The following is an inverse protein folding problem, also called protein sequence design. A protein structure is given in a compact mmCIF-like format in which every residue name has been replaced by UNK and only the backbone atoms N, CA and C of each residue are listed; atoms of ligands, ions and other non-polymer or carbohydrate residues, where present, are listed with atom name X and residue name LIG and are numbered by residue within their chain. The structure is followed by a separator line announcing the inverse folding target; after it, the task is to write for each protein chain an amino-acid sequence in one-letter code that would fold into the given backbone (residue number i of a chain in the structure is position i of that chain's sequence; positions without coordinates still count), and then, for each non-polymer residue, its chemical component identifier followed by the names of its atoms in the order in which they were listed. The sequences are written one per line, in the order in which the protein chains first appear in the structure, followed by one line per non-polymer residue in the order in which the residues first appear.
data_IF_490136949999
#
_entry.id   IF_490136949999
#
_cell.length_a   1.000
_cell.length_b   1.000
_cell.length_c   1.000
_cell.angle_alpha   90.00
_cell.angle_beta   90.00
_cell.angle_gamma   90.00
#
_symmetry.space_group_name_H-M   'P 1'
#
loop_
_entity.id
_entity.type
_entity.pdbx_description
1 polymer ?
#
# COMPACT_ATOMS: atom_id res chain seq x y z
N UNK A 1 85.27 -5.38 -1.03
CA UNK A 1 85.12 -6.08 0.10
C UNK A 1 83.84 -6.50 1.10
N UNK A 2 83.20 -7.91 1.01
CA UNK A 2 83.73 -8.37 1.81
C UNK A 2 82.88 -8.50 3.09
N UNK A 3 81.66 -8.56 3.23
CA UNK A 3 81.44 -10.39 3.44
C UNK A 3 79.97 -10.39 4.29
N UNK A 4 79.44 -11.66 4.13
CA UNK A 4 79.22 -12.74 4.62
C UNK A 4 78.33 -12.81 5.84
N UNK A 5 77.01 -13.52 5.09
CA UNK A 5 76.61 -14.81 6.05
C UNK A 5 75.57 -14.81 7.44
N UNK A 6 74.60 -15.13 7.37
CA UNK A 6 74.03 -15.41 8.73
C UNK A 6 73.07 -16.21 8.51
N UNK A 7 72.62 -18.08 8.61
CA UNK A 7 71.41 -18.16 8.67
C UNK A 7 70.66 -18.41 9.65
N UNK A 8 69.13 -18.23 9.66
CA UNK A 8 68.39 -19.47 10.16
C UNK A 8 67.13 -19.28 10.36
N UNK A 9 66.13 -19.98 9.32
CA UNK A 9 65.24 -20.10 9.84
C UNK A 9 65.02 -21.47 11.23
N UNK A 10 64.20 -21.49 12.58
CA UNK A 10 62.62 -22.29 11.59
C UNK A 10 61.23 -21.32 11.91
N UNK A 11 60.64 -21.40 11.15
CA UNK A 11 58.90 -22.51 11.86
C UNK A 11 58.04 -21.77 12.81
N UNK A 12 57.40 -21.14 12.63
CA UNK A 12 56.41 -20.80 13.29
C UNK A 12 54.81 -20.73 12.25
N UNK A 13 54.42 -21.47 12.00
CA UNK A 13 52.96 -21.53 11.20
C UNK A 13 52.08 -21.24 11.75
N UNK A 14 51.37 -19.98 12.26
CA UNK A 14 50.12 -19.75 12.86
C UNK A 14 49.16 -19.67 11.60
N UNK A 15 48.32 -20.70 11.52
CA UNK A 15 47.10 -20.62 10.83
C UNK A 15 46.26 -19.51 11.24
N UNK A 16 45.29 -18.78 10.37
CA UNK A 16 44.72 -18.06 10.94
C UNK A 16 43.21 -18.37 11.25
N UNK A 17 42.91 -17.83 12.25
CA UNK A 17 42.06 -18.51 13.51
C UNK A 17 40.88 -18.56 12.83
N UNK A 18 39.98 -19.83 12.25
CA UNK A 18 38.53 -19.73 11.35
C UNK A 18 37.98 -18.74 12.33
N UNK A 19 37.10 -17.67 11.37
CA UNK A 19 36.32 -16.52 11.89
C UNK A 19 35.24 -17.94 11.90
N UNK A 20 34.57 -18.08 13.24
CA UNK A 20 33.27 -18.90 13.26
C UNK A 20 32.36 -18.13 12.97
N UNK A 21 31.50 -18.76 11.88
CA UNK A 21 30.25 -17.94 11.64
C UNK A 21 29.59 -18.14 12.33
N UNK A 22 29.67 -17.15 13.51
CA UNK A 22 28.26 -17.29 14.35
C UNK A 22 26.95 -16.64 13.72
N UNK A 23 26.80 -17.72 12.93
CA UNK A 23 24.95 -17.49 12.36
C UNK A 23 24.45 -17.26 13.91
N UNK A 24 23.70 -16.24 13.84
CA UNK A 24 22.82 -15.50 14.73
C UNK A 24 21.96 -16.55 14.72
N UNK A 25 21.68 -17.65 15.47
CA UNK A 25 20.51 -18.58 15.61
C UNK A 25 18.79 -17.88 15.62
N UNK A 26 18.21 -18.14 14.09
CA UNK A 26 17.19 -17.67 14.07
C UNK A 26 16.09 -17.48 14.70
N UNK A 27 15.65 -16.76 15.28
CA UNK A 27 14.40 -17.38 16.35
C UNK A 27 13.49 -18.22 15.70
N UNK A 28 12.55 -18.24 16.84
CA UNK A 28 11.59 -18.99 16.33
C UNK A 28 9.98 -18.02 16.15
N UNK A 29 10.05 -16.89 16.82
CA UNK A 29 8.83 -16.11 16.48
C UNK A 29 9.24 -15.13 15.57
N UNK A 30 8.16 -14.93 14.44
CA UNK A 30 8.02 -13.79 13.28
C UNK A 30 7.19 -12.73 13.83
N UNK A 31 7.47 -11.77 14.41
CA UNK A 31 6.63 -10.79 14.83
C UNK A 31 6.03 -10.44 13.69
N UNK A 32 4.94 -9.87 13.17
CA UNK A 32 4.24 -9.29 11.59
C UNK A 32 3.85 -8.36 12.06
N UNK A 33 3.90 -6.44 12.10
CA UNK A 33 2.66 -5.85 12.89
C UNK A 33 1.95 -5.15 11.19
N UNK A 34 0.83 -5.28 11.75
CA UNK A 34 -0.31 -4.30 10.80
C UNK A 34 -1.25 -3.72 11.56
N UNK A 35 -2.11 -3.18 10.84
CA UNK A 35 -3.47 -2.54 10.77
C UNK A 35 -5.00 -3.12 10.80
N UNK A 36 -5.06 -4.83 10.06
CA UNK A 36 -5.78 -5.19 10.17
C UNK A 36 -5.58 -6.36 9.49
N UNK A 37 -6.55 -7.70 9.59
CA UNK A 37 -6.28 -8.88 9.08
C UNK A 37 -6.21 -9.16 7.65
N UNK A 38 -5.80 -8.29 7.03
CA UNK A 38 -6.24 -8.55 5.68
C UNK A 38 -4.93 -9.19 5.05
N UNK A 39 -3.54 -8.77 5.52
CA UNK A 39 -2.02 -9.28 5.00
C UNK A 39 -1.92 -10.90 5.85
N UNK A 40 -2.40 -10.54 7.33
CA UNK A 40 -2.42 -12.09 7.62
C UNK A 40 -3.36 -12.79 6.97
N UNK A 41 -4.43 -12.85 6.41
CA UNK A 41 -5.54 -13.83 5.99
C UNK A 41 -4.82 -14.12 4.28
N UNK A 42 -4.22 -13.38 3.89
CA UNK A 42 -3.47 -13.31 2.59
C UNK A 42 -2.42 -14.60 2.62
N UNK A 43 -1.17 -14.01 3.54
CA UNK A 43 -0.40 -14.76 4.10
C UNK A 43 -0.41 -16.16 4.32
N UNK A 44 -2.06 -16.18 5.46
CA UNK A 44 -1.88 -17.79 5.89
C UNK A 44 -2.48 -18.26 4.31
N UNK A 45 -3.24 -18.01 3.06
CA UNK A 45 -3.62 -18.41 1.93
C UNK A 45 -2.18 -18.80 0.84
N UNK A 46 -1.34 -18.17 1.16
CA UNK A 46 -0.16 -18.36 0.26
C UNK A 46 1.20 -18.82 0.57
N UNK A 47 1.56 -18.73 1.70
CA UNK A 47 2.69 -19.07 2.31
C UNK A 47 2.49 -20.50 2.49
N UNK A 48 3.30 -21.29 2.06
CA UNK A 48 3.59 -22.77 1.96
C UNK A 48 3.87 -23.23 3.09
N UNK A 49 4.51 -22.71 3.89
CA UNK A 49 5.33 -23.37 5.03
C UNK A 49 4.26 -23.05 6.93
N UNK A 50 2.71 -22.55 6.19
CA UNK A 50 1.71 -22.73 7.21
C UNK A 50 1.17 -23.56 7.31
N UNK A 51 0.84 -24.07 8.84
CA UNK A 51 0.34 -25.29 8.84
C UNK A 51 -0.90 -24.81 9.94
N UNK A 52 -1.33 -24.32 10.37
CA UNK A 52 -2.79 -23.80 11.15
C UNK A 52 -2.55 -22.67 12.13
N UNK A 53 -3.58 -21.50 12.32
CA UNK A 53 -3.93 -20.45 13.33
C UNK A 53 -4.42 -20.93 14.16
N UNK A 54 -3.91 -20.27 15.61
CA UNK A 54 -4.58 -20.79 16.72
C UNK A 54 -5.83 -20.26 16.93
N UNK A 55 -6.61 -20.89 17.59
CA UNK A 55 -8.57 -20.53 17.71
C UNK A 55 -8.57 -19.60 18.04
N UNK A 56 -7.70 -17.94 18.56
CA UNK A 56 -8.37 -16.79 18.40
C UNK A 56 -7.48 -15.89 17.17
N UNK A 57 -6.86 -16.70 16.42
CA UNK A 57 -6.16 -15.95 14.92
C UNK A 57 -5.12 -14.89 15.14
N UNK A 58 -4.49 -14.61 16.39
CA UNK A 58 -2.93 -14.17 17.12
C UNK A 58 -1.69 -14.82 16.62
N UNK A 59 -1.74 -16.05 16.70
CA UNK A 59 -0.79 -16.82 16.02
C UNK A 59 -0.83 -17.76 14.86
N UNK A 60 0.58 -17.80 13.70
CA UNK A 60 0.14 -18.30 13.16
C UNK A 60 1.23 -19.83 13.16
N UNK A 61 1.13 -20.92 13.19
CA UNK A 61 2.04 -21.93 13.52
C UNK A 61 2.50 -22.35 11.94
N UNK A 62 3.90 -22.84 12.24
CA UNK A 62 4.71 -23.25 10.72
C UNK A 62 5.50 -24.60 10.77
N UNK A 63 5.02 -25.17 9.86
CA UNK A 63 5.30 -26.62 9.58
C UNK A 63 6.65 -26.95 10.00
N UNK A 64 7.70 -25.77 9.79
CA UNK A 64 9.06 -26.10 10.37
C UNK A 64 9.38 -25.72 12.33
N UNK A 65 8.37 -25.06 12.74
CA UNK A 65 8.30 -25.30 14.33
C UNK A 65 8.47 -23.51 14.68
N UNK A 66 8.87 -22.65 13.73
CA UNK A 66 8.64 -21.42 13.84
C UNK A 66 6.95 -21.32 14.09
N UNK A 67 6.55 -19.57 13.96
CA UNK A 67 5.56 -18.99 14.86
C UNK A 67 5.85 -17.75 13.98
N UNK A 68 4.42 -17.02 13.60
CA UNK A 68 4.24 -16.02 12.89
C UNK A 68 3.06 -15.26 14.18
N UNK A 69 3.49 -14.58 15.02
CA UNK A 69 3.04 -13.43 16.15
C UNK A 69 1.95 -12.25 15.30
N UNK A 70 0.89 -12.13 14.77
CA UNK A 70 0.38 -10.95 14.51
C UNK A 70 0.05 -9.76 15.27
N UNK A 71 0.42 -8.26 15.10
CA UNK A 71 0.43 -7.36 16.10
C UNK A 71 -0.10 -6.52 15.64
N UNK A 72 -1.93 -6.61 15.87
CA UNK A 72 -2.72 -5.85 15.07
C UNK A 72 -3.19 -4.70 15.96
N UNK A 73 -2.98 -3.43 15.16
CA UNK A 73 -3.36 -2.36 16.20
C UNK A 73 -4.45 -1.62 14.40
N UNK A 74 -5.38 -0.92 15.49
CA UNK A 74 -6.48 -0.04 14.31
C UNK A 74 -5.35 0.84 13.29
N UNK A 75 -5.82 1.40 12.27
CA UNK A 75 -4.85 2.58 11.46
C UNK A 75 -5.79 3.62 12.10
N UNK A 76 -7.25 3.98 12.97
CA UNK A 76 -7.88 5.24 13.50
C UNK A 76 -6.85 5.40 14.56
N UNK A 77 -7.21 7.10 13.64
CA UNK A 77 -6.58 7.80 14.78
C UNK A 77 -4.60 7.87 15.04
N UNK A 78 -3.88 7.20 14.26
CA UNK A 78 -2.81 7.22 13.90
C UNK A 78 -2.04 5.64 15.00
N UNK A 79 -3.10 5.10 15.52
CA UNK A 79 -2.97 4.09 16.77
C UNK A 79 -1.66 3.24 16.08
N UNK A 80 -1.89 2.91 14.83
CA UNK A 80 -0.77 1.59 14.66
C UNK A 80 0.49 2.07 13.87
N UNK A 81 0.67 3.40 13.62
CA UNK A 81 2.17 3.61 13.55
C UNK A 81 2.48 4.13 14.87
N UNK A 82 1.65 4.69 15.91
CA UNK A 82 2.40 5.13 16.68
C UNK A 82 3.15 3.50 17.84
N UNK A 83 2.15 2.49 17.58
CA UNK A 83 2.32 1.54 17.91
C UNK A 83 3.96 0.98 17.51
N UNK A 84 3.59 0.89 16.08
CA UNK A 84 4.91 -0.14 14.94
C UNK A 84 6.25 1.27 15.79
N UNK A 85 6.01 2.44 15.47
CA UNK A 85 7.24 3.57 16.09
C UNK A 85 7.94 3.03 17.26
N UNK A 86 6.79 3.38 18.76
CA UNK A 86 7.37 2.53 19.71
C UNK A 86 7.70 1.27 19.92
N UNK A 87 7.87 0.24 19.19
CA UNK A 87 8.50 -0.98 18.81
C UNK A 87 9.51 -0.88 18.28
N UNK A 88 9.73 -0.28 17.22
CA UNK A 88 11.13 0.11 16.36
C UNK A 88 12.05 0.78 17.41
N UNK A 89 11.80 1.79 17.55
CA UNK A 89 12.59 2.67 19.08
C UNK A 89 13.34 1.64 19.72
N UNK A 90 12.70 0.51 20.21
CA UNK A 90 13.49 -0.51 21.15
C UNK A 90 13.96 -1.80 20.66
N UNK A 91 14.02 -1.91 19.30
CA UNK A 91 14.37 -3.13 18.46
C UNK A 91 15.91 -3.47 19.00
N UNK A 92 16.72 -2.70 18.97
CA UNK A 92 18.06 -3.21 19.46
C UNK A 92 18.26 -3.33 20.90
N UNK A 93 17.40 -3.38 21.68
CA UNK A 93 17.43 -4.16 22.82
C UNK A 93 16.33 -5.06 23.26
N UNK A 94 15.36 -5.69 22.06
CA UNK A 94 14.91 -6.42 22.58
C UNK A 94 15.54 -7.85 22.16
N UNK A 95 14.34 -8.87 23.07
CA UNK A 95 15.18 -10.38 23.27
C UNK A 95 14.74 -10.41 21.44
N UNK A 96 15.04 -11.74 21.52
CA UNK A 96 15.29 -12.53 19.98
C UNK A 96 13.66 -12.27 19.41
N UNK A 97 12.80 -13.53 20.16
CA UNK A 97 11.55 -13.28 20.01
C UNK A 97 10.47 -12.38 19.99
N UNK A 98 11.10 -11.32 20.45
CA UNK A 98 10.47 -9.74 20.64
C UNK A 98 10.46 -8.56 19.71
N UNK A 99 11.36 -8.73 18.63
CA UNK A 99 11.57 -7.88 17.98
C UNK A 99 10.72 -7.56 17.06
N UNK A 100 10.72 -6.86 16.14
CA UNK A 100 9.87 -6.91 15.10
C UNK A 100 10.65 -7.20 13.79
N UNK A 101 10.26 -8.15 13.16
CA UNK A 101 10.70 -8.87 12.24
C UNK A 101 10.33 -8.16 10.71
N UNK A 102 8.70 -8.29 10.90
CA UNK A 102 7.80 -7.39 9.44
C UNK A 102 7.33 -6.33 9.89
N UNK A 103 6.86 -5.45 9.20
CA UNK A 103 5.81 -4.50 9.28
C UNK A 103 5.22 -3.58 7.88
N UNK A 104 4.00 -3.18 8.00
CA UNK A 104 3.58 -2.78 6.58
C UNK A 104 3.29 -1.25 7.01
N UNK A 105 3.80 -0.47 5.75
CA UNK A 105 3.00 1.10 5.79
C UNK A 105 2.42 0.77 4.75
N UNK A 106 1.63 2.12 4.79
CA UNK A 106 0.49 2.54 3.60
C UNK A 106 1.63 3.21 2.33
N UNK A 107 0.82 3.33 1.55
CA UNK A 107 1.58 4.82 0.54
C UNK A 107 1.54 6.01 0.99
N UNK A 108 0.50 6.32 1.44
CA UNK A 108 0.54 7.74 2.01
C UNK A 108 1.94 8.35 2.88
N UNK A 109 2.05 6.89 3.89
CA UNK A 109 3.63 7.49 4.71
C UNK A 109 4.22 6.63 4.63
N UNK A 110 4.51 5.46 3.79
CA UNK A 110 5.83 4.46 3.63
C UNK A 110 7.34 5.20 3.46
N UNK A 111 7.54 6.19 2.97
CA UNK A 111 8.48 7.50 2.68
C UNK A 111 9.19 7.64 4.14
N UNK A 112 8.10 7.67 5.30
CA UNK A 112 8.64 7.44 7.03
C UNK A 112 9.51 6.33 7.04
N UNK A 113 9.25 4.97 6.14
CA UNK A 113 10.26 3.97 6.80
C UNK A 113 10.90 3.67 5.73
N UNK A 114 11.12 3.82 4.16
CA UNK A 114 11.92 3.81 3.44
C UNK A 114 13.03 4.67 3.49
N UNK A 115 13.08 5.73 4.50
CA UNK A 115 14.37 6.87 4.53
C UNK A 115 15.57 6.40 4.97
N UNK A 116 16.75 6.07 4.36
CA UNK A 116 18.17 5.36 4.38
C UNK A 116 18.51 6.15 5.99
N UNK A 117 18.00 7.56 6.29
CA UNK A 117 18.77 8.20 7.25
C UNK A 117 18.05 7.76 9.11
N UNK A 118 16.27 7.07 8.59
CA UNK A 118 15.63 6.18 9.48
C UNK A 118 16.42 4.84 9.90
N UNK A 119 16.75 4.19 8.83
CA UNK A 119 17.10 2.62 8.83
C UNK A 119 16.27 1.85 9.89
N UNK A 120 15.08 1.73 9.20
CA UNK A 120 14.68 0.56 9.99
C UNK A 120 13.78 -0.62 8.89
N UNK A 121 14.31 0.13 7.97
CA UNK A 121 13.44 -1.04 6.87
C UNK A 121 14.74 -1.72 6.23
N UNK A 122 14.93 -3.21 6.40
CA UNK A 122 15.99 -3.55 5.23
C UNK A 122 16.32 -3.61 4.10
N UNK A 123 16.72 -2.93 2.87
CA UNK A 123 17.00 -3.20 2.04
C UNK A 123 17.28 -4.69 1.08
N UNK A 124 16.18 -4.57 0.36
CA UNK A 124 15.47 -5.67 -0.59
C UNK A 124 16.94 -6.82 -0.69
N UNK A 125 18.09 -6.13 -0.97
CA UNK A 125 19.23 -6.57 -1.27
C UNK A 125 19.92 -7.44 -0.20
N UNK A 126 19.72 -7.24 0.58
CA UNK A 126 20.74 -7.41 1.84
C UNK A 126 19.56 -8.62 2.18
N UNK A 127 18.47 -8.66 2.02
CA UNK A 127 17.34 -9.90 2.19
C UNK A 127 17.71 -10.99 0.96
N UNK A 128 18.38 -10.96 -0.27
CA UNK A 128 18.85 -11.43 -0.50
C UNK A 128 17.65 -11.87 -1.90
N UNK A 129 16.82 -10.65 -2.10
CA UNK A 129 15.76 -10.15 -2.76
C UNK A 129 16.45 -9.29 -4.06
N UNK A 130 16.45 -9.76 -5.41
CA UNK A 130 16.89 -8.70 -6.13
C UNK A 130 16.02 -8.14 -6.97
N UNK A 131 15.66 -6.81 -6.98
CA UNK A 131 14.66 -6.31 -7.51
C UNK A 131 14.19 -6.57 -9.28
N UNK A 132 15.70 -6.52 -9.63
CA UNK A 132 15.51 -6.52 -11.32
C UNK A 132 15.12 -8.22 -11.45
N UNK A 133 15.60 -8.61 -10.98
CA UNK A 133 15.17 -10.02 -11.23
C UNK A 133 13.75 -10.49 -10.68
N UNK A 134 14.10 -10.89 -9.30
CA UNK A 134 12.77 -11.68 -8.45
C UNK A 134 11.29 -10.76 -8.28
N UNK A 135 11.44 -9.15 -8.61
CA UNK A 135 10.18 -8.20 -9.22
C UNK A 135 10.41 -7.83 -10.62
N UNK A 136 10.62 -8.27 -11.25
CA UNK A 136 10.50 -7.76 -12.40
C UNK A 136 9.17 -7.59 -13.09
N UNK A 137 8.23 -8.15 -12.76
CA UNK A 137 6.86 -8.41 -13.33
C UNK A 137 6.13 -7.25 -12.36
N UNK A 138 6.45 -6.86 -11.44
CA UNK A 138 6.23 -5.75 -10.49
C UNK A 138 5.73 -4.22 -11.47
N UNK A 139 4.99 -3.27 -11.32
CA UNK A 139 4.55 -2.20 -11.65
C UNK A 139 5.62 -1.46 -11.39
N UNK A 140 6.55 -0.34 -12.37
CA UNK A 140 7.68 0.48 -11.89
C UNK A 140 7.17 1.40 -11.02
N UNK A 141 6.21 2.02 -11.17
CA UNK A 141 5.59 3.24 -9.81
C UNK A 141 5.51 2.47 -8.34
N UNK A 142 5.46 0.96 -8.25
CA UNK A 142 5.21 0.52 -6.92
C UNK A 142 6.82 0.41 -6.59
N UNK A 143 7.52 0.21 -7.37
CA UNK A 143 9.19 0.34 -7.38
C UNK A 143 9.58 1.34 -6.55
N UNK A 144 9.22 2.70 -7.63
CA UNK A 144 9.64 3.48 -6.95
C UNK A 144 9.09 4.24 -5.56
N UNK A 145 8.11 4.06 -5.49
CA UNK A 145 7.46 4.37 -4.06
C UNK A 145 8.08 3.24 -3.37
N UNK A 146 8.76 2.32 -3.27
CA UNK A 146 9.32 1.32 -2.22
C UNK A 146 10.52 1.44 -2.09
N UNK A 147 11.24 2.55 -3.02
CA UNK A 147 12.53 2.73 -2.92
C UNK A 147 12.96 4.25 -2.26
N UNK A 148 14.07 4.01 -1.35
CA UNK A 148 14.46 4.92 -0.71
C UNK A 148 15.15 6.59 -1.65
N UNK A 149 15.36 7.84 -1.53
CA UNK A 149 16.38 8.49 -2.54
C UNK A 149 17.50 8.15 -2.70
N UNK A 150 18.01 7.44 -2.58
CA UNK A 150 19.33 6.73 -3.38
C UNK A 150 18.99 5.88 -4.20
N UNK A 151 17.56 5.06 -4.35
CA UNK A 151 16.93 5.00 -5.16
C UNK A 151 17.37 3.18 -4.60
N UNK A 152 17.37 2.86 -3.47
CA UNK A 152 17.57 1.31 -3.15
C UNK A 152 16.35 0.94 -2.71
N UNK A 153 15.38 -0.40 -3.30
CA UNK A 153 14.17 -0.55 -3.07
C UNK A 153 14.02 -1.45 -1.37
N UNK A 154 13.68 -1.03 -0.54
CA UNK A 154 13.52 -1.16 0.85
C UNK A 154 11.97 -2.11 1.24
N UNK A 155 11.25 -2.16 0.26
CA UNK A 155 9.67 -2.96 0.96
C UNK A 155 9.12 -3.14 -0.92
N UNK A 156 8.19 -4.04 -0.51
CA UNK A 156 7.31 -4.57 -1.67
C UNK A 156 5.77 -5.06 -1.22
N UNK A 157 5.16 -4.71 -2.70
CA UNK A 157 3.77 -4.63 -2.16
C UNK A 157 3.31 -5.38 -2.93
N UNK A 158 2.27 -6.18 -2.74
CA UNK A 158 1.50 -7.36 -3.23
C UNK A 158 -0.26 -6.05 -3.89
N UNK A 159 -0.09 -4.37 -3.89
CA UNK A 159 -1.28 -4.06 -4.21
C UNK A 159 -1.12 -2.90 -5.12
N UNK A 160 -1.56 -3.17 -6.37
CA UNK A 160 -1.32 -2.05 -7.21
C UNK A 160 -1.99 -0.79 -7.13
N UNK A 161 -3.33 -1.02 -6.32
CA UNK A 161 -4.28 0.15 -6.34
C UNK A 161 -4.78 1.09 -7.70
N UNK A 162 -4.64 1.03 -8.83
CA UNK A 162 -5.22 1.25 -9.90
C UNK A 162 -6.87 2.10 -9.20
N UNK A 163 -7.70 3.48 -9.98
CA UNK A 163 -8.36 3.67 -8.80
C UNK A 163 -9.41 4.06 -10.74
N UNK A 164 -10.51 3.64 -10.37
CA UNK A 164 -11.85 3.15 -11.17
C UNK A 164 -12.75 4.15 -10.99
N UNK A 165 -13.77 4.29 -11.76
CA UNK A 165 -14.99 5.11 -11.81
C UNK A 165 -15.91 4.28 -11.13
N UNK A 166 -16.60 3.88 -9.72
CA UNK A 166 -17.45 3.91 -9.45
C UNK A 166 -18.82 4.72 -9.54
N UNK A 167 -19.91 3.78 -10.23
CA UNK A 167 -21.32 4.78 -10.63
C UNK A 167 -22.02 4.29 -10.04
N UNK A 168 -23.24 4.82 -9.88
CA UNK A 168 -24.96 4.57 -9.67
C UNK A 168 -25.41 4.52 -11.17
N UNK A 169 -25.95 3.01 -11.21
CA UNK A 169 -26.42 2.27 -12.64
C UNK A 169 -28.11 3.27 -13.20
N UNK A 170 -28.96 3.29 -12.01
CA UNK A 170 -30.04 4.08 -11.64
C UNK A 170 -29.55 5.32 -11.91
N UNK A 171 -28.47 6.17 -11.69
CA UNK A 171 -28.78 7.33 -11.91
C UNK A 171 -28.38 7.61 -13.19
N UNK A 172 -27.28 6.96 -13.85
CA UNK A 172 -26.49 6.86 -15.23
C UNK A 172 -28.10 6.66 -15.97
N UNK A 173 -28.93 5.80 -15.77
CA UNK A 173 -30.26 5.69 -17.15
C UNK A 173 -30.90 6.78 -16.93
N UNK A 174 -31.05 7.60 -15.62
CA UNK A 174 -32.15 8.58 -15.32
C UNK A 174 -31.19 9.77 -15.92
N UNK A 175 -30.30 9.83 -15.95
CA UNK A 175 -29.52 11.53 -17.03
C UNK A 175 -28.88 10.52 -17.89
N UNK A 176 -28.57 9.77 -18.62
CA UNK A 176 -28.03 9.74 -19.78
C UNK A 176 -28.35 8.43 -20.66
N UNK A 177 -29.20 7.58 -20.11
CA UNK A 177 -30.18 7.02 -20.82
C UNK A 177 -29.47 5.37 -20.91
N UNK A 178 -28.33 5.47 -20.13
CA UNK A 178 -27.34 4.32 -20.51
C UNK A 178 -27.01 4.10 -19.13
N UNK A 179 -26.47 2.66 -18.58
CA UNK A 179 -25.67 2.58 -17.49
C UNK A 179 -24.87 1.46 -17.65
N UNK A 180 -24.65 1.19 -19.46
CA UNK A 180 -23.31 0.26 -19.63
C UNK A 180 -21.85 0.61 -19.79
N UNK A 181 -20.71 -0.15 -19.19
CA UNK A 181 -19.70 0.34 -18.67
C UNK A 181 -18.96 1.28 -19.16
N UNK A 182 -19.20 0.64 -20.64
CA UNK A 182 -17.91 1.30 -21.90
C UNK A 182 -18.74 2.53 -22.39
N UNK A 183 -20.17 2.81 -22.15
CA UNK A 183 -21.02 3.92 -22.75
C UNK A 183 -20.40 4.86 -21.43
N UNK A 184 -20.53 4.77 -20.48
CA UNK A 184 -20.11 5.82 -19.13
C UNK A 184 -18.74 6.04 -19.01
N UNK A 185 -17.42 5.06 -20.14
CA UNK A 185 -16.50 5.65 -19.99
C UNK A 185 -16.31 6.30 -20.98
N UNK A 186 -16.90 6.52 -22.07
CA UNK A 186 -17.00 7.50 -23.23
C UNK A 186 -17.51 8.91 -22.94
N UNK A 187 -18.60 9.03 -21.75
CA UNK A 187 -19.13 9.93 -21.40
C UNK A 187 -18.54 10.57 -20.02
N UNK A 188 -17.44 10.20 -19.58
CA UNK A 188 -16.68 10.25 -18.49
C UNK A 188 -15.09 10.25 -19.29
N UNK A 189 -14.82 10.32 -20.09
CA UNK A 189 -13.27 9.74 -20.87
C UNK A 189 -12.09 11.05 -20.54
N UNK A 190 -12.40 11.92 -19.93
CA UNK A 190 -11.92 13.25 -19.50
C UNK A 190 -12.46 14.16 -18.58
N UNK A 191 -11.63 15.04 -17.82
CA UNK A 191 -12.19 16.20 -16.77
C UNK A 191 -12.89 16.71 -17.72
N UNK A 192 -13.11 17.81 -18.96
CA UNK A 192 -14.05 18.23 -19.65
C UNK A 192 -15.11 17.18 -19.98
N UNK A 193 -15.23 16.57 -20.00
CA UNK A 193 -16.46 15.59 -20.46
C UNK A 193 -16.93 14.71 -19.43
N UNK A 194 -16.39 14.62 -18.57
CA UNK A 194 -16.75 14.65 -16.82
C UNK A 194 -17.48 15.79 -16.16
N UNK A 195 -17.30 16.91 -16.70
CA UNK A 195 -17.59 18.64 -16.19
C UNK A 195 -19.00 18.59 -17.66
N UNK A 196 -19.24 18.09 -18.12
CA UNK A 196 -20.52 18.26 -19.16
C UNK A 196 -21.30 16.88 -18.95
N UNK A 197 -20.86 16.22 -18.25
CA UNK A 197 -21.86 14.89 -17.38
C UNK A 197 -22.39 15.59 -15.96
N UNK A 198 -21.50 16.42 -15.27
CA UNK A 198 -22.05 16.76 -14.13
C UNK A 198 -22.86 17.57 -14.31
N UNK A 199 -22.70 18.48 -15.52
CA UNK A 199 -24.13 19.79 -15.70
C UNK A 199 -25.25 18.81 -15.72
N UNK A 200 -25.47 17.58 -16.59
CA UNK A 200 -26.85 17.35 -16.63
C UNK A 200 -27.31 16.16 -15.82
N UNK A 201 -26.12 15.63 -14.84
CA UNK A 201 -26.88 15.66 -13.46
C UNK A 201 -27.15 16.37 -12.39
N UNK A 202 -26.55 17.65 -12.72
CA UNK A 202 -27.02 18.47 -12.00
C UNK A 202 -28.60 19.16 -12.15
N UNK A 203 -28.55 18.85 -13.69
CA UNK A 203 -30.10 19.87 -14.36
C UNK A 203 -31.46 18.30 -13.92
N UNK A 204 -30.77 17.25 -13.57
CA UNK A 204 -31.59 16.36 -12.61
C UNK A 204 -31.78 16.07 -11.26
N UNK A 205 -31.11 16.61 -10.35
CA UNK A 205 -30.87 17.13 -9.18
C UNK A 205 -30.05 16.29 -8.31
N UNK A 206 -28.98 15.72 -9.06
CA UNK A 206 -28.09 14.65 -8.77
C UNK A 206 -26.29 15.74 -8.84
N UNK A 207 -25.90 14.93 -7.76
CA UNK A 207 -24.52 15.47 -7.27
C UNK A 207 -23.47 14.54 -8.25
N UNK A 208 -22.20 14.90 -9.12
CA UNK A 208 -21.13 13.89 -9.29
C UNK A 208 -20.61 13.22 -8.48
N UNK A 209 -19.93 14.27 -7.62
CA UNK A 209 -19.17 13.21 -6.64
C UNK A 209 -19.34 13.89 -4.75
N UNK A 210 -19.26 13.19 -3.62
CA UNK A 210 -19.61 13.47 -2.94
C UNK A 210 -19.20 14.73 -2.04
N UNK A 211 -17.66 15.13 -2.56
CA UNK A 211 -16.81 16.05 -2.01
C UNK A 211 -15.85 16.56 -2.96
N UNK A 212 -15.17 17.68 -2.94
CA UNK A 212 -13.95 17.73 -3.80
C UNK A 212 -12.66 17.11 -3.29
N UNK A 213 -12.73 16.67 -2.24
CA UNK A 213 -11.28 15.62 -1.78
C UNK A 213 -11.67 14.70 -2.30
N UNK A 214 -12.84 14.13 -2.91
CA UNK A 214 -12.89 13.14 -4.26
C UNK A 214 -12.48 12.82 -5.43
N UNK A 215 -11.94 14.40 -5.21
CA UNK A 215 -10.83 13.90 -6.90
C UNK A 215 -9.32 14.69 -6.53
N UNK A 216 -8.87 14.78 -5.43
CA UNK A 216 -7.64 15.48 -4.76
C UNK A 216 -6.66 14.47 -5.98
N UNK A 217 -6.91 12.74 -5.65
CA UNK A 217 -5.62 12.21 -5.75
C UNK A 217 -5.73 11.89 -7.00
N UNK A 218 -6.56 12.41 -8.23
CA UNK A 218 -6.21 12.30 -9.47
C UNK A 218 -5.63 13.11 -9.97
N UNK A 219 -5.48 14.33 -9.14
CA UNK A 219 -4.18 15.71 -9.85
C UNK A 219 -3.31 15.41 -9.03
N UNK A 220 -2.80 15.16 -7.65
CA UNK A 220 -2.12 14.59 -6.73
C UNK A 220 -1.06 13.85 -7.83
N UNK A 221 -1.32 12.49 -8.42
CA UNK A 221 -0.75 11.37 -8.80
C UNK A 221 0.15 12.07 -10.19
N UNK A 222 -0.40 13.33 -10.47
CA UNK A 222 0.18 14.01 -11.99
C UNK A 222 0.84 15.27 -11.63
N UNK A 223 1.19 15.55 -10.18
CA UNK A 223 2.44 16.76 -10.19
C UNK A 223 3.43 16.02 -10.55
N UNK A 224 4.48 17.31 -11.20
CA UNK A 224 5.58 17.41 -12.54
C UNK A 224 6.82 17.70 -10.91
N UNK A 225 6.47 17.69 -9.85
CA UNK A 225 8.17 18.29 -9.34
C UNK A 225 7.46 17.54 -7.92
N UNK A 226 8.06 17.26 -6.50
CA UNK A 226 7.76 17.22 -5.16
C UNK A 226 7.56 18.29 -4.81
N UNK A 227 7.10 17.90 -3.57
CA UNK A 227 6.47 19.22 -2.49
C UNK A 227 7.68 20.08 -1.83
N UNK A 228 8.27 18.84 -1.42
CA UNK A 228 9.71 19.67 -1.00
C UNK A 228 11.39 19.89 -1.56
N UNK A 229 11.54 20.46 -2.09
CA UNK A 229 13.02 20.18 -2.09
C UNK A 229 14.20 20.74 -1.55
N UNK A 230 15.16 20.11 -0.80
CA UNK A 230 15.68 20.63 0.11
C UNK A 230 14.85 21.13 1.65
N UNK A 231 14.85 22.16 1.16
CA UNK A 231 14.01 23.33 2.68
C UNK A 231 13.23 24.42 2.00
N UNK A 232 12.86 24.03 0.78
CA UNK A 232 11.94 24.85 -0.19
C UNK A 232 10.82 24.15 -0.56
N UNK A 233 9.56 24.51 0.08
CA UNK A 233 8.62 23.96 -0.34
C UNK A 233 8.00 24.18 -1.69
N UNK A 234 7.57 23.91 -2.16
CA UNK A 234 6.69 24.03 -4.07
C UNK A 234 5.37 23.21 -3.69
N UNK A 235 4.46 24.12 -4.38
CA UNK A 235 3.21 23.76 -5.09
C UNK A 235 2.81 23.86 -6.34
N UNK A 236 2.93 22.55 -6.94
CA UNK A 236 3.05 22.06 -8.06
C UNK A 236 1.26 22.81 -8.79
N UNK A 237 1.60 23.58 -10.25
CA UNK A 237 0.35 24.10 -10.83
C UNK A 237 -0.47 23.19 -10.97
N UNK A 238 -0.27 21.75 -10.65
CA UNK A 238 -1.51 20.88 -11.27
C UNK A 238 -2.38 20.98 -9.65
N UNK A 239 -1.87 21.05 -8.36
CA UNK A 239 -2.35 21.17 -7.24
C UNK A 239 -3.68 22.28 -6.82
N UNK A 240 -2.53 23.96 -7.82
CA UNK A 240 -3.63 24.63 -7.86
C UNK A 240 -4.99 24.75 -8.53
N UNK A 241 -4.60 24.28 -10.08
CA UNK A 241 -5.71 23.85 -11.00
C UNK A 241 -7.30 22.61 -10.03
N UNK A 242 -6.30 21.80 -9.44
CA UNK A 242 -7.67 20.89 -8.53
C UNK A 242 -8.34 22.28 -7.23
N UNK A 243 -7.20 23.48 -7.27
CA UNK A 243 -8.16 24.00 -6.27
C UNK A 243 -9.01 24.98 -6.77
N UNK A 244 -8.97 25.42 -8.32
CA UNK A 244 -9.69 25.78 -8.82
C UNK A 244 -10.74 25.25 -9.59
N UNK A 245 -10.73 24.19 -9.81
CA UNK A 245 -11.89 22.94 -10.41
C UNK A 245 -12.61 22.81 -9.30
N UNK A 246 -12.11 22.53 -8.38
CA UNK A 246 -13.04 21.92 -7.04
C UNK A 246 -13.79 23.37 -6.56
N UNK A 247 -13.52 24.75 -6.84
CA UNK A 247 -13.99 25.98 -6.73
C UNK A 247 -15.33 26.02 -7.53
N UNK A 248 -15.28 25.63 -8.59
CA UNK A 248 -15.72 25.99 -9.73
C UNK A 248 -16.56 25.05 -9.36
N UNK A 249 -16.75 23.80 -9.28
CA UNK A 249 -17.66 22.61 -9.07
C UNK A 249 -18.39 22.88 -8.15
N UNK A 250 -18.03 23.40 -6.96
CA UNK A 250 -18.71 23.70 -5.94
C UNK A 250 -20.31 24.73 -5.79
N UNK A 251 -19.39 25.86 -6.94
CA UNK A 251 -19.73 26.85 -6.97
C UNK A 251 -21.29 26.67 -7.98
N UNK A 252 -20.55 25.82 -8.91
CA UNK A 252 -21.87 25.03 -9.92
C UNK A 252 -22.73 24.26 -9.68
N UNK A 253 -22.49 23.88 -8.17
CA UNK A 253 -23.40 22.42 -7.57
C UNK A 253 -23.12 21.32 -8.22
N UNK A 254 -22.14 20.58 -8.66
CA UNK A 254 -21.73 19.86 -9.21
C UNK A 254 -21.30 18.77 -8.04
N UNK A 255 -21.11 19.57 -6.73
CA UNK A 255 -20.44 18.79 -5.93
C UNK A 255 -21.68 19.02 -4.52
N UNK A 256 -21.63 18.15 -3.20
CA UNK A 256 -22.25 17.99 -2.55
C UNK A 256 -21.83 19.21 -1.22
N UNK A 257 -21.92 20.14 -1.62
CA UNK A 257 -21.12 21.18 -0.94
C UNK A 257 -21.39 21.08 1.05
N UNK A 258 -21.92 20.03 1.47
CA UNK A 258 -22.61 19.65 2.85
C UNK A 258 -21.18 18.98 3.56
N UNK A 259 -20.77 18.06 2.35
CA UNK A 259 -19.56 17.42 2.62
C UNK A 259 -18.01 17.92 2.48
N UNK A 260 -17.54 18.09 3.56
CA UNK A 260 -16.43 18.68 3.63
C UNK A 260 -14.64 17.47 3.70
N UNK A 261 -15.18 16.47 3.14
CA UNK A 261 -14.23 15.52 2.65
C UNK A 261 -14.58 14.64 2.71
N UNK A 262 -13.46 13.70 3.01
CA UNK A 262 -14.04 12.00 3.08
C UNK A 262 -13.57 11.66 4.59
N UNK A 263 -13.51 9.99 4.70
CA UNK A 263 -13.50 9.82 5.79
C UNK A 263 -14.26 9.90 7.09
N UNK A 264 -15.79 10.43 7.26
CA UNK A 264 -16.39 10.87 8.03
C UNK A 264 -17.89 10.36 7.61
N UNK A 265 -19.09 10.89 8.81
CA UNK A 265 -20.03 9.71 8.42
C UNK A 265 -21.19 10.41 7.52
N UNK A 266 -20.65 11.56 7.13
CA UNK A 266 -21.47 12.28 5.97
C UNK A 266 -21.13 12.01 4.78
N UNK A 267 -20.00 11.51 4.41
CA UNK A 267 -19.14 10.50 3.18
C UNK A 267 -19.96 9.85 3.18
N UNK A 268 -19.80 8.64 4.35
CA UNK A 268 -19.67 7.51 4.26
C UNK A 268 -21.31 7.38 4.05
N UNK A 269 -22.15 8.19 4.77
CA UNK A 269 -23.81 8.23 4.10
C UNK A 269 -24.29 8.78 2.56
N UNK A 270 -23.41 8.97 2.04
CA UNK A 270 -23.24 9.59 0.38
C UNK A 270 -23.17 8.37 -0.55
N UNK A 271 -22.92 6.97 0.39
CA UNK A 271 -22.72 6.09 -0.56
C UNK A 271 -23.86 4.95 -0.26
N UNK A 272 -24.98 5.74 0.24
CA UNK A 272 -26.58 5.12 0.99
C UNK A 272 -27.14 4.53 -0.82
N UNK A 273 -28.11 4.36 -0.96
CA UNK A 273 -29.44 3.97 -1.48
C UNK A 273 -30.40 5.40 -2.03
N UNK A 274 -30.47 5.99 -0.80
CA UNK A 274 -31.35 7.22 -0.93
C UNK A 274 -30.61 8.54 -1.17
N UNK A 275 -28.73 8.38 -1.56
CA UNK A 275 -28.17 9.45 -1.30
C UNK A 275 -28.73 9.78 -3.33
N UNK A 276 -28.14 11.25 -3.57
CA UNK A 276 -27.86 11.45 -4.88
C UNK A 276 -26.50 11.89 -5.66
N UNK A 277 -25.50 11.44 -4.92
CA UNK A 277 -24.22 11.13 -5.40
C UNK A 277 -24.04 10.24 -6.43
N UNK A 278 -23.88 10.51 -7.53
CA UNK A 278 -23.74 9.49 -9.03
C UNK A 278 -22.34 8.51 -8.95
N UNK A 279 -21.21 9.10 -8.46
CA UNK A 279 -20.19 8.37 -8.28
C UNK A 279 -19.25 8.89 -7.49
N UNK A 280 -17.98 7.99 -7.07
CA UNK A 280 -16.67 7.75 -6.59
C UNK A 280 -15.40 7.20 -7.17
N UNK A 281 -14.89 7.53 -7.10
CA UNK A 281 -13.26 7.24 -7.57
C UNK A 281 -12.55 6.65 -6.88
N UNK A 282 -12.95 5.27 -6.70
CA UNK A 282 -12.13 4.12 -6.12
C UNK A 282 -10.99 3.34 -6.72
N UNK A 283 -10.67 2.64 -5.55
CA UNK A 283 -9.52 1.49 -6.24
C UNK A 283 -10.57 0.24 -5.39
N UNK A 284 -10.03 -0.95 -5.81
CA UNK A 284 -10.65 -1.84 -5.29
C UNK A 284 -11.20 -2.25 -3.72
N UNK A 285 -10.19 -1.88 -2.78
CA UNK A 285 -10.11 -2.15 -1.56
C UNK A 285 -11.30 -0.87 -1.20
N UNK A 286 -11.66 0.08 -2.36
CA UNK A 286 -12.30 1.26 -1.50
C UNK A 286 -13.92 0.85 -1.64
N UNK A 287 -14.05 -0.30 -2.97
CA UNK A 287 -14.89 -0.82 -3.21
C UNK A 287 -15.96 -2.11 -1.98
N UNK A 288 -14.45 -2.67 -1.41
CA UNK A 288 -15.03 -3.75 -0.25
C UNK A 288 -15.39 -3.34 1.13
N UNK A 289 -13.75 -1.79 1.49
CA UNK A 289 -14.02 -1.80 2.76
C UNK A 289 -14.64 -0.07 3.02
N UNK A 290 -14.86 0.22 1.67
CA UNK A 290 -15.71 1.67 1.86
C UNK A 290 -16.95 1.19 1.40
N UNK A 291 -17.28 1.22 -0.23
CA UNK A 291 -18.78 1.37 -0.33
C UNK A 291 -19.49 0.27 -0.06
N UNK A 292 -19.43 -0.86 -0.16
CA UNK A 292 -19.71 -1.88 0.64
C UNK A 292 -20.39 -1.94 1.74
N UNK A 293 -19.69 -1.50 3.16
CA UNK A 293 -20.43 -1.49 4.54
C UNK A 293 -21.60 -0.06 4.04
N UNK A 294 -21.47 0.51 3.22
CA UNK A 294 -22.41 1.76 3.41
C UNK A 294 -23.39 1.63 2.40
N UNK A 295 -23.77 0.85 1.84
CA UNK A 295 -24.27 0.57 0.98
C UNK A 295 -25.58 -0.36 1.37
N UNK A 296 -26.70 0.29 1.57
CA UNK A 296 -27.86 -0.06 2.12
C UNK A 296 -29.00 -0.55 0.76
N UNK A 297 -28.58 -0.69 -0.52
CA UNK A 297 -29.42 -1.04 -1.98
C UNK A 297 -29.08 -2.44 -2.14
N UNK A 298 -29.54 -2.96 -3.54
CA UNK A 298 -29.76 -3.90 -3.78
C UNK A 298 -28.38 -4.11 -4.38
N UNK A 299 -27.97 -5.52 -4.47
CA UNK A 299 -26.57 -5.78 -5.25
C UNK A 299 -27.02 -5.41 -6.81
N UNK A 300 -25.99 -5.21 -7.58
CA UNK A 300 -25.57 -5.12 -8.74
C UNK A 300 -26.08 -3.60 -9.20
N UNK A 301 -26.30 -2.48 -8.47
CA UNK A 301 -26.74 -1.07 -8.37
C UNK A 301 -25.59 -0.59 -8.66
N UNK A 302 -24.06 -0.88 -8.46
CA UNK A 302 -23.29 -0.22 -8.99
C UNK A 302 -22.60 -0.32 -10.15
N UNK A 303 -21.97 0.40 -11.06
CA UNK A 303 -21.21 0.20 -12.39
C UNK A 303 -19.67 0.70 -12.17
N UNK A 304 -18.43 -0.24 -12.74
CA UNK A 304 -17.28 0.03 -12.50
C UNK A 304 -17.13 0.36 -14.13
N UNK A 305 -15.92 1.35 -14.26
CA UNK A 305 -15.28 1.84 -15.67
C UNK A 305 -14.13 2.49 -15.00
N UNK A 306 -13.45 2.85 -16.72
CA UNK A 306 -12.55 3.86 -16.47
C UNK A 306 -13.13 5.37 -16.44
N UNK A 307 -11.92 6.44 -15.66
CA UNK A 307 -12.47 7.19 -15.32
C UNK A 307 -12.02 8.29 -16.31
N UNK A 308 -11.81 9.45 -16.14
CA UNK A 308 -11.39 10.90 -16.76
C UNK A 308 -9.74 11.07 -16.53
N UNK A 309 -9.14 10.51 -15.70
CA UNK A 309 -7.55 10.02 -15.78
C UNK A 309 -7.63 8.96 -14.71
N UNK A 310 -6.19 8.35 -15.14
CA UNK A 310 -5.49 7.10 -14.41
C UNK A 310 -4.85 7.67 -12.96
N UNK A 311 -5.14 6.91 -12.31
CA UNK A 311 -4.23 7.12 -10.96
C UNK A 311 -4.34 6.44 -9.90
N UNK A 312 -3.07 6.36 -9.00
CA UNK A 312 -3.46 5.13 -7.77
C UNK A 312 -3.92 5.79 -6.38
N UNK A 313 -4.25 5.42 -5.79
CA UNK A 313 -4.89 5.37 -4.20
C UNK A 313 -4.60 4.40 -3.47
N UNK A 314 -3.58 4.55 -2.40
CA UNK A 314 -3.22 3.31 -1.38
C UNK A 314 -1.97 2.27 -1.87
N UNK A 315 -1.95 1.31 -1.11
CA UNK A 315 -1.42 0.20 -1.52
C UNK A 315 -0.80 0.20 -0.07
N UNK A 316 -0.95 -1.09 0.68
CA UNK A 316 0.28 -2.25 1.52
C UNK A 316 1.48 -2.31 1.09
N UNK A 317 2.45 -1.71 1.67
CA UNK A 317 3.72 -2.28 1.55
C UNK A 317 4.37 -3.27 2.66
N UNK A 318 5.26 -4.20 2.28
CA UNK A 318 5.86 -5.02 2.97
C UNK A 318 7.14 -4.77 3.09
N UNK A 319 7.50 -4.64 4.00
CA UNK A 319 9.00 -4.16 5.12
C UNK A 319 9.40 -5.34 5.90
N UNK A 320 10.80 -5.79 5.82
CA UNK A 320 11.95 -6.38 6.80
C UNK A 320 12.23 -5.55 7.20
N UNK A 321 12.36 -5.44 8.61
CA UNK A 321 12.70 -5.15 9.73
C UNK A 321 14.23 -4.99 10.15
N UNK A 322 14.98 -3.80 10.32
CA UNK A 322 16.41 -3.96 10.97
C UNK A 322 16.51 -4.83 11.60
N UNK A 323 17.32 -5.74 11.47
CA UNK A 323 17.60 -6.32 13.20
C UNK A 323 16.73 -7.20 13.23
N UNK A 324 15.81 -7.89 12.51
CA UNK A 324 15.43 -9.16 12.43
C UNK A 324 16.19 -10.44 12.85
N UNK A 325 15.60 -11.45 13.52
CA UNK A 325 16.50 -12.62 13.46
C UNK A 325 16.02 -13.65 12.78
N UNK A 326 14.73 -13.62 11.92
CA UNK A 326 14.30 -14.47 11.33
C UNK A 326 14.36 -13.83 9.47
N UNK A 327 15.46 -13.75 8.87
CA UNK A 327 15.78 -13.06 7.76
C UNK A 327 15.30 -13.97 6.85
N UNK A 328 15.05 -15.21 6.60
CA UNK A 328 14.78 -15.90 5.37
C UNK A 328 13.18 -15.90 5.37
N UNK A 329 12.91 -16.22 6.73
CA UNK A 329 11.44 -16.14 6.86
C UNK A 329 10.89 -15.04 6.06
N UNK A 330 11.43 -13.47 6.68
CA UNK A 330 11.10 -12.30 5.85
C UNK A 330 11.20 -12.70 4.40
N UNK A 331 12.08 -13.16 4.05
CA UNK A 331 12.44 -13.36 2.00
C UNK A 331 11.44 -13.65 1.70
N UNK A 332 11.10 -15.05 2.30
CA UNK A 332 10.17 -15.40 1.79
C UNK A 332 8.87 -15.58 1.75
N UNK A 333 8.66 -15.02 3.11
CA UNK A 333 7.12 -14.25 2.81
C UNK A 333 6.46 -12.83 1.72
N UNK A 334 7.74 -11.94 1.78
CA UNK A 334 7.95 -11.38 0.80
C UNK A 334 7.61 -11.45 -0.48
N UNK A 335 8.53 -12.86 -0.96
CA UNK A 335 8.31 -13.60 -2.39
C UNK A 335 7.24 -13.79 -2.32
N UNK A 336 6.51 -14.71 -1.53
CA UNK A 336 5.43 -15.30 -1.68
C UNK A 336 3.59 -14.46 -2.08
N UNK A 337 3.98 -13.14 -1.58
CA UNK A 337 3.45 -12.42 -1.28
C UNK A 337 3.19 -11.45 -2.53
N UNK A 338 4.70 -11.07 -3.16
CA UNK A 338 4.84 -9.98 -4.13
C UNK A 338 5.50 -10.77 -5.19
N UNK A 339 5.84 -12.05 -5.51
CA UNK A 339 6.79 -12.23 -6.67
C UNK A 339 5.95 -13.50 -7.21
N UNK A 340 5.29 -14.24 -6.24
CA UNK A 340 4.75 -15.67 -7.02
C UNK A 340 3.66 -14.88 -7.76
N UNK A 341 3.53 -15.13 -9.03
CA UNK A 341 2.92 -15.17 -10.05
C UNK A 341 1.07 -15.59 -9.69
N UNK A 342 1.18 -17.31 -9.28
CA UNK A 342 0.17 -18.03 -8.77
C UNK A 342 -0.67 -17.67 -7.53
N UNK A 343 0.09 -17.03 -6.85
CA UNK A 343 -0.30 -16.72 -5.30
C UNK A 343 -0.68 -15.33 -5.58
N UNK A 344 -0.71 -14.71 -6.04
CA UNK A 344 -0.89 -13.59 -6.65
C UNK A 344 -2.01 -13.79 -7.18
N UNK A 345 -2.22 -14.92 -7.94
CA UNK A 345 -3.75 -15.06 -9.11
C UNK A 345 -4.72 -15.55 -7.99
N UNK A 346 -4.18 -16.47 -6.66
CA UNK A 346 -4.80 -16.86 -5.54
C UNK A 346 -5.57 -15.73 -4.81
N UNK A 347 -4.49 -14.78 -4.70
CA UNK A 347 -5.28 -13.88 -3.90
C UNK A 347 -6.46 -12.87 -4.70
N UNK A 348 -5.66 -12.51 -5.98
CA UNK A 348 -7.04 -11.31 -7.00
C UNK A 348 -8.22 -12.26 -6.53
N UNK A 349 -8.17 -13.69 -6.32
CA UNK A 349 -9.56 -14.39 -6.88
C UNK A 349 -10.22 -14.50 -5.64
N UNK A 350 -9.52 -15.43 -4.60
CA UNK A 350 -9.75 -15.99 -3.30
C UNK A 350 -10.67 -14.41 -2.46
N UNK A 351 -9.98 -12.84 -2.76
CA UNK A 351 -10.26 -12.05 -1.43
C UNK A 351 -10.94 -10.69 -2.16
N UNK A 352 -11.22 -10.73 -3.72
CA UNK A 352 -11.38 -9.44 -4.12
C UNK A 352 -13.54 -10.52 -4.50
N UNK A 353 -14.34 -9.69 -3.84
CA UNK A 353 -15.62 -9.78 -4.34
C UNK A 353 -15.90 -9.07 -5.43
N UNK A 354 -15.69 -9.29 -6.40
CA UNK A 354 -16.68 -8.14 -7.58
C UNK A 354 -17.60 -9.02 -8.40
#
# INVERSE_FOLDING_TARGET
SSGSTGSASPGGSTAPASSSDTASAEGKIINIYSWNTEFQTRVEAVYDKVDHTSDDGTVTYLTDGCEIHWVINPNTDGVYQQKLDEALLKQDKAAADEKVDMFLSETDYVVKYTDADVDVAIPLVDLGINPDTDLADQYEYTKVVASDANGLQRCSTWQGCPCLLVYRRDIALDVFGTDDPDEIAAICADWGKMKDAAAQLKDKGYYTFASYADTFRSYGNSISAPWVTGTTLTVDPRIMEWVSDSKEWLDAGYLYKNIKGQWNDDWNKSMGSKSSVFAFLFPAWGIDFVLNPNWDGAAGSWGVTTGPQSFNWGGSFIHGCVGTDNPEHVKEIILAMTANADNMTKITREFTEF
#
